data_IF_622290931753
#
_entry.id   IF_622290931753
#
_cell.length_a   1.000
_cell.length_b   1.000
_cell.length_c   1.000
_cell.angle_alpha   90.00
_cell.angle_beta   90.00
_cell.angle_gamma   90.00
#
_symmetry.space_group_name_H-M   'P 1'
#
loop_
_entity.id
_entity.type
_entity.pdbx_description
1 polymer ?
#
# COMPACT_ATOMS: atom_id res chain seq x y z
N UNK A 1 -54.94 9.95 -38.05
CA UNK A 1 -55.03 8.86 -37.53
C UNK A 1 -54.04 8.14 -37.69
N UNK A 2 -52.93 7.93 -36.42
CA UNK A 2 -51.26 6.82 -36.99
C UNK A 2 -50.39 7.70 -37.02
N UNK A 3 -49.72 8.63 -35.52
CA UNK A 3 -48.41 8.66 -35.47
C UNK A 3 -48.09 7.73 -33.59
N UNK A 4 -47.36 6.76 -33.77
CA UNK A 4 -47.33 6.08 -32.85
C UNK A 4 -46.41 6.38 -31.89
N UNK A 5 -46.62 6.65 -30.75
CA UNK A 5 -45.65 6.81 -29.60
C UNK A 5 -44.97 6.08 -28.84
N UNK A 6 -43.67 5.44 -29.53
CA UNK A 6 -42.90 4.07 -29.10
C UNK A 6 -41.45 4.99 -28.72
N UNK A 7 -41.02 4.98 -27.41
CA UNK A 7 -39.82 5.38 -27.09
C UNK A 7 -40.07 6.11 -25.36
N UNK A 8 -39.39 5.54 -24.30
CA UNK A 8 -39.05 4.55 -23.69
C UNK A 8 -38.72 4.78 -22.46
N UNK A 9 -38.40 3.18 -21.56
CA UNK A 9 -38.34 3.21 -20.11
C UNK A 9 -37.54 3.65 -19.48
N UNK A 10 -36.56 4.49 -19.21
CA UNK A 10 -35.29 4.79 -18.87
C UNK A 10 -34.96 4.07 -17.70
N UNK A 11 -34.11 3.24 -17.59
CA UNK A 11 -33.98 2.41 -16.30
C UNK A 11 -32.90 2.63 -15.79
N UNK A 12 -32.77 3.55 -15.34
CA UNK A 12 -31.31 4.04 -15.00
C UNK A 12 -30.67 4.13 -13.28
N UNK A 13 -30.10 2.80 -13.93
CA UNK A 13 -29.46 1.98 -12.44
C UNK A 13 -28.08 2.47 -12.46
N UNK A 14 -28.23 4.06 -12.27
CA UNK A 14 -26.79 4.63 -11.67
C UNK A 14 -25.82 4.30 -10.75
N UNK A 15 -24.68 3.65 -11.62
CA UNK A 15 -23.43 3.16 -10.34
C UNK A 15 -23.24 3.91 -9.16
N UNK A 16 -22.34 3.83 -8.12
CA UNK A 16 -23.01 4.29 -7.02
C UNK A 16 -21.71 5.55 -7.16
N UNK A 17 -21.85 6.89 -7.06
CA UNK A 17 -21.32 8.23 -7.13
C UNK A 17 -20.69 8.23 -5.95
N UNK A 18 -18.72 8.27 -6.03
CA UNK A 18 -17.94 8.39 -5.47
C UNK A 18 -18.14 9.70 -4.67
N UNK A 19 -18.45 9.95 -3.85
CA UNK A 19 -19.04 11.18 -2.29
C UNK A 19 -17.83 10.87 -1.74
N UNK A 20 -17.85 12.77 -1.49
CA UNK A 20 -16.19 12.91 -0.73
C UNK A 20 -16.30 12.37 0.75
N UNK A 21 -15.43 11.84 1.14
CA UNK A 21 -15.44 11.29 2.53
C UNK A 21 -15.77 12.04 3.89
N UNK A 22 -15.40 13.66 3.72
CA UNK A 22 -16.03 14.19 4.49
C UNK A 22 -17.54 14.61 4.35
N UNK A 23 -18.12 13.75 5.87
CA UNK A 23 -19.10 13.75 5.48
C UNK A 23 -20.40 15.10 6.03
N UNK A 24 -21.42 15.31 5.93
CA UNK A 24 -22.02 16.31 6.41
C UNK A 24 -22.30 16.26 7.93
N UNK A 25 -21.41 17.21 8.89
CA UNK A 25 -21.27 16.32 9.85
C UNK A 25 -22.73 17.26 11.11
N UNK A 26 -23.37 18.17 10.30
CA UNK A 26 -24.91 18.08 11.28
C UNK A 26 -26.01 17.16 10.58
N UNK A 27 -25.33 16.34 10.03
CA UNK A 27 -25.99 14.67 10.00
C UNK A 27 -25.61 13.49 10.99
N UNK A 28 -24.54 14.07 11.22
CA UNK A 28 -23.76 12.80 12.30
C UNK A 28 -24.14 12.73 13.81
N UNK A 29 -24.10 11.86 14.50
CA UNK A 29 -24.61 12.02 16.00
C UNK A 29 -23.06 12.50 16.60
N UNK A 30 -23.54 13.17 17.35
CA UNK A 30 -22.79 14.23 18.04
C UNK A 30 -21.30 13.79 18.34
N UNK A 31 -20.79 12.52 19.05
CA UNK A 31 -19.93 11.85 18.97
C UNK A 31 -19.05 12.15 17.46
N UNK A 32 -19.51 11.60 16.45
CA UNK A 32 -19.10 11.16 15.22
C UNK A 32 -18.93 12.82 14.51
N UNK A 33 -20.01 13.55 14.78
CA UNK A 33 -19.08 15.23 14.50
C UNK A 33 -17.96 15.65 15.32
N UNK A 34 -17.63 15.63 16.42
CA UNK A 34 -17.05 16.27 17.35
C UNK A 34 -15.52 15.42 17.03
N UNK A 35 -16.19 14.23 16.38
CA UNK A 35 -14.85 13.48 15.67
C UNK A 35 -13.91 14.07 14.43
N UNK A 36 -14.89 15.02 13.83
CA UNK A 36 -14.49 15.56 12.47
C UNK A 36 -14.50 16.77 13.05
N UNK A 37 -14.45 17.44 13.84
CA UNK A 37 -14.95 19.02 14.08
C UNK A 37 -13.95 19.28 14.82
N UNK A 38 -13.99 18.83 16.00
CA UNK A 38 -12.55 19.41 17.63
C UNK A 38 -11.63 18.87 16.95
N UNK A 39 -10.50 20.25 17.24
CA UNK A 39 -9.32 20.27 16.93
C UNK A 39 -8.44 19.02 17.39
N UNK A 40 -7.77 17.90 17.11
CA UNK A 40 -7.02 17.18 17.56
C UNK A 40 -6.01 16.61 16.51
N UNK A 41 -4.89 16.07 16.73
CA UNK A 41 -3.54 15.93 16.25
C UNK A 41 -3.46 14.44 16.27
N UNK A 42 -3.29 13.58 15.34
CA UNK A 42 -3.00 12.30 15.21
C UNK A 42 -1.56 11.78 14.58
N UNK A 43 -0.76 11.06 15.53
CA UNK A 43 0.28 10.94 15.21
C UNK A 43 0.57 9.05 15.22
N UNK A 44 1.12 8.41 14.34
CA UNK A 44 1.88 6.68 14.34
C UNK A 44 2.38 6.61 15.23
N UNK A 45 2.20 5.48 16.04
CA UNK A 45 3.73 4.95 17.55
C UNK A 45 3.70 3.48 16.59
N UNK A 46 3.60 3.08 15.52
CA UNK A 46 4.28 1.35 14.72
C UNK A 46 3.36 0.65 15.02
N UNK A 47 2.46 -0.52 14.47
CA UNK A 47 1.93 -1.41 15.20
C UNK A 47 0.41 -1.44 14.87
N UNK A 48 -0.01 -0.75 14.11
CA UNK A 48 -1.56 0.25 14.25
C UNK A 48 -1.87 1.23 15.56
N UNK A 49 -0.52 1.63 16.15
CA UNK A 49 -1.19 2.57 17.48
C UNK A 49 -0.73 3.81 16.94
N UNK A 50 -1.96 4.61 17.73
CA UNK A 50 -1.46 6.18 17.32
C UNK A 50 -2.07 7.20 18.68
N UNK A 51 -1.17 7.43 18.95
CA UNK A 51 -1.17 8.87 20.00
C UNK A 51 -2.43 10.22 19.30
N UNK A 52 -3.36 10.58 20.06
CA UNK A 52 -4.44 11.57 19.54
C UNK A 52 -4.14 12.53 20.46
N UNK A 53 -3.92 13.71 20.22
CA UNK A 53 -3.73 15.03 21.08
C UNK A 53 -5.00 15.94 21.57
N UNK A 54 -5.27 15.43 22.07
CA UNK A 54 -7.00 16.31 22.27
C UNK A 54 -6.92 17.73 22.59
N UNK A 55 -8.09 18.68 22.39
CA UNK A 55 -8.17 20.18 22.86
C UNK A 55 -7.88 20.17 24.13
N UNK A 56 -8.30 19.49 25.10
CA UNK A 56 -7.83 19.44 26.38
C UNK A 56 -6.43 19.82 26.91
N UNK A 57 -5.30 19.65 25.67
CA UNK A 57 -4.12 19.36 25.65
C UNK A 57 -3.81 17.83 26.45
N UNK A 58 -4.77 16.88 26.65
CA UNK A 58 -4.69 15.16 27.39
C UNK A 58 -4.16 14.57 25.72
N UNK A 59 -2.87 13.56 25.99
CA UNK A 59 -3.17 12.19 24.64
C UNK A 59 -3.14 11.69 25.19
N UNK A 60 -4.46 10.43 23.90
CA UNK A 60 -4.61 9.54 24.32
C UNK A 60 -4.19 8.53 23.45
N UNK A 61 -3.65 7.32 23.72
CA UNK A 61 -3.36 5.90 22.78
C UNK A 61 -4.53 5.20 22.26
N UNK A 62 -4.39 5.34 21.02
CA UNK A 62 -5.45 4.42 20.42
C UNK A 62 -5.13 2.84 19.56
N UNK A 63 -5.24 1.87 19.94
CA UNK A 63 -5.54 0.78 19.31
C UNK A 63 -6.21 0.05 18.45
N UNK A 64 -5.79 1.11 17.08
CA UNK A 64 -6.76 0.54 15.80
C UNK A 64 -7.07 -1.00 15.90
N UNK A 65 -6.46 -1.27 15.76
CA UNK A 65 -6.91 -3.02 15.23
C UNK A 65 -7.76 -3.50 16.82
N UNK A 66 -7.51 -3.58 18.02
CA UNK A 66 -8.44 -3.77 19.49
C UNK A 66 -9.37 -2.79 18.96
N UNK A 67 -9.45 -1.93 18.32
CA UNK A 67 -10.79 -1.07 18.02
C UNK A 67 -10.19 -0.16 19.92
N UNK A 68 -9.80 -0.34 20.32
CA UNK A 68 -9.30 0.44 21.97
C UNK A 68 -8.49 1.87 21.58
N UNK A 69 -8.91 2.44 23.17
CA UNK A 69 -8.50 3.34 23.81
C UNK A 69 -8.30 3.57 24.88
N UNK A 70 -7.06 4.29 25.25
CA UNK A 70 -7.08 4.30 26.74
C UNK A 70 -7.43 5.73 27.46
N UNK A 71 -8.52 6.23 26.63
CA UNK A 71 -9.22 7.85 27.26
C UNK A 71 -10.33 7.21 27.98
N UNK A 72 -11.38 8.08 28.85
CA UNK A 72 -11.92 7.44 30.08
C UNK A 72 -13.42 6.97 29.07
N UNK A 73 -13.62 7.73 28.38
CA UNK A 73 -15.15 7.04 27.98
C UNK A 73 -14.97 5.77 27.62
N UNK A 74 -13.95 5.27 26.71
CA UNK A 74 -13.78 4.00 26.32
C UNK A 74 -13.32 3.34 27.97
N UNK A 75 -12.57 3.62 28.51
CA UNK A 75 -12.51 2.37 29.67
C UNK A 75 -13.33 2.69 30.46
N UNK A 76 -14.20 3.62 30.73
CA UNK A 76 -15.50 3.36 31.99
C UNK A 76 -16.89 2.98 31.39
N UNK A 77 -16.47 3.89 29.90
CA UNK A 77 -18.36 3.69 29.74
C UNK A 77 -18.22 2.57 28.30
N UNK A 78 -17.02 1.81 27.84
CA UNK A 78 -17.19 1.13 26.58
C UNK A 78 -17.96 1.17 25.53
N UNK A 79 -18.01 2.45 25.07
CA UNK A 79 -17.87 3.15 23.95
C UNK A 79 -16.84 3.11 22.91
N UNK A 80 -17.93 3.07 21.80
CA UNK A 80 -16.51 3.77 20.51
C UNK A 80 -16.80 5.47 21.08
N UNK A 81 -15.14 5.91 21.13
CA UNK A 81 -15.20 7.17 21.76
C UNK A 81 -14.84 7.96 20.66
N UNK A 82 -14.63 9.53 20.42
CA UNK A 82 -13.78 10.05 19.65
C UNK A 82 -12.61 10.01 19.05
N UNK A 83 -11.80 9.50 19.91
CA UNK A 83 -10.40 9.25 19.19
C UNK A 83 -10.25 8.29 18.30
N UNK A 84 -10.75 7.38 18.95
CA UNK A 84 -11.25 6.05 17.87
C UNK A 84 -11.66 6.35 16.48
N UNK A 85 -12.80 7.24 16.50
CA UNK A 85 -13.60 7.13 15.31
C UNK A 85 -12.45 8.82 14.74
N UNK A 86 -11.48 9.93 14.95
CA UNK A 86 -10.90 10.33 14.46
C UNK A 86 -9.28 9.67 13.82
N UNK A 87 -8.72 8.52 14.41
CA UNK A 87 -7.76 7.87 14.05
C UNK A 87 -8.25 7.04 12.50
N UNK A 88 -9.47 6.47 12.71
CA UNK A 88 -10.13 6.11 11.72
C UNK A 88 -10.20 6.82 10.42
N UNK A 89 -10.96 8.18 10.73
CA UNK A 89 -10.93 9.15 9.90
C UNK A 89 -9.72 9.89 8.79
N UNK A 90 -8.41 9.71 10.02
CA UNK A 90 -7.05 10.22 9.67
C UNK A 90 -6.89 9.46 8.43
N UNK A 91 -6.68 7.68 8.61
CA UNK A 91 -6.28 6.54 8.28
C UNK A 91 -6.94 7.10 6.93
N UNK A 92 -8.20 6.72 6.74
CA UNK A 92 -9.13 6.72 5.60
C UNK A 92 -8.93 7.71 4.36
N UNK A 93 -8.72 9.00 5.21
CA UNK A 93 -8.11 10.33 4.35
C UNK A 93 -6.61 10.33 4.11
N UNK A 94 -5.74 9.13 4.04
CA UNK A 94 -4.45 8.94 3.88
C UNK A 94 -3.30 9.56 4.49
N UNK A 95 -3.88 10.06 5.72
CA UNK A 95 -3.01 11.45 6.52
C UNK A 95 -2.13 10.73 7.16
N UNK A 96 -2.14 9.70 7.93
CA UNK A 96 -1.36 9.10 8.92
C UNK A 96 -1.56 7.44 7.99
N UNK A 97 -0.73 6.58 8.22
CA UNK A 97 -0.45 5.41 8.06
C UNK A 97 -1.31 4.51 8.60
N UNK A 98 -2.60 3.34 7.71
CA UNK A 98 -2.71 2.30 8.06
C UNK A 98 -2.15 1.55 8.96
N UNK A 99 -3.33 0.76 10.12
CA UNK A 99 -2.11 -0.48 10.72
C UNK A 99 -1.04 -1.38 9.98
N UNK A 100 -0.27 -1.96 10.31
CA UNK A 100 0.61 -2.75 9.33
C UNK A 100 1.03 -1.85 8.28
N UNK A 101 1.00 -0.44 7.91
CA UNK A 101 2.44 0.13 7.38
C UNK A 101 3.28 1.56 7.95
N UNK A 102 3.66 1.80 7.42
CA UNK A 102 4.36 3.20 7.72
C UNK A 102 4.77 4.13 6.53
N UNK A 103 5.22 5.51 6.81
CA UNK A 103 5.02 6.18 5.83
C UNK A 103 6.53 6.38 5.56
N UNK A 104 7.05 5.83 4.36
CA UNK A 104 8.88 5.91 3.68
C UNK A 104 8.39 5.99 2.38
N UNK A 105 9.71 6.25 1.55
CA UNK A 105 9.76 6.13 -0.04
C UNK A 105 10.15 4.61 -0.32
N UNK A 106 9.38 4.72 -1.29
CA UNK A 106 9.03 3.26 -2.19
C UNK A 106 10.30 3.00 -2.73
N UNK A 107 10.89 1.83 -2.68
CA UNK A 107 12.21 1.44 -3.45
C UNK A 107 11.80 1.18 -4.75
N UNK A 108 10.31 0.54 -5.49
CA UNK A 108 10.06 0.83 -6.54
C UNK A 108 10.01 2.35 -7.21
N UNK A 109 9.01 3.20 -6.91
CA UNK A 109 8.98 4.60 -8.01
C UNK A 109 9.49 5.54 -7.04
N UNK A 110 9.95 5.54 -5.58
CA UNK A 110 11.08 5.93 -5.38
C UNK A 110 10.00 7.47 -4.43
N UNK A 111 8.94 7.34 -4.50
CA UNK A 111 7.74 8.43 -3.77
C UNK A 111 7.50 8.05 -2.64
N UNK A 112 7.25 9.13 -1.91
CA UNK A 112 6.50 8.70 -0.24
C UNK A 112 5.61 7.93 -0.70
N UNK A 113 5.23 6.65 0.48
CA UNK A 113 3.70 6.16 0.01
C UNK A 113 3.80 5.06 1.85
N UNK A 114 2.51 5.10 2.05
CA UNK A 114 2.71 4.02 3.09
C UNK A 114 3.03 2.66 2.50
N UNK A 115 4.19 1.87 2.95
CA UNK A 115 4.65 0.59 2.74
C UNK A 115 4.73 -0.34 3.97
N UNK A 116 4.76 -1.63 3.75
CA UNK A 116 4.39 -2.34 5.26
C UNK A 116 5.64 -2.14 5.74
N UNK A 117 5.15 -2.02 7.49
CA UNK A 117 6.08 -2.40 8.32
C UNK A 117 7.41 -2.71 8.40
N UNK A 118 6.73 -4.25 8.16
CA UNK A 118 7.75 -5.81 7.95
C UNK A 118 7.60 -5.69 6.60
N UNK A 119 9.28 -6.38 5.96
CA UNK A 119 9.81 -6.41 5.00
C UNK A 119 9.88 -5.42 4.29
N UNK A 120 10.10 -5.57 2.89
CA UNK A 120 11.13 -4.63 1.72
C UNK A 120 10.06 -3.01 1.74
N UNK A 121 10.40 -1.83 1.38
CA UNK A 121 9.75 -0.96 1.44
C UNK A 121 8.84 -0.91 0.23
N UNK A 122 8.07 -1.20 -0.18
CA UNK A 122 7.24 -1.47 -1.71
C UNK A 122 6.07 -0.67 -1.09
N UNK A 123 5.42 -0.10 -2.21
CA UNK A 123 4.17 0.41 -2.34
C UNK A 123 3.34 -0.38 -2.76
N UNK A 124 1.92 -0.86 -2.36
CA UNK A 124 0.77 -1.28 -3.21
C UNK A 124 1.22 -1.47 -4.90
N UNK A 125 1.36 -0.35 -5.28
CA UNK A 125 1.27 -0.25 -6.69
C UNK A 125 2.43 -0.75 -7.29
N UNK A 126 3.48 -0.98 -6.28
CA UNK A 126 4.90 -0.98 -6.86
C UNK A 126 4.94 -2.44 -6.58
N UNK A 127 4.53 -3.26 -5.81
CA UNK A 127 4.37 -4.47 -5.26
C UNK A 127 4.36 -5.20 -6.75
N UNK A 128 5.68 -6.39 -6.61
CA UNK A 128 5.06 -7.51 -7.91
C UNK A 128 4.49 -8.60 -7.22
N UNK A 129 3.36 -8.81 -7.49
CA UNK A 129 2.34 -10.01 -7.65
C UNK A 129 3.49 -11.23 -8.28
N UNK A 130 3.40 -12.42 -7.57
CA UNK A 130 3.63 -13.91 -8.68
C UNK A 130 2.62 -13.98 -9.60
N UNK A 131 3.36 -14.24 -10.88
CA UNK A 131 2.27 -14.32 -12.37
C UNK A 131 2.63 -13.41 -12.82
N UNK A 132 2.85 -12.16 -12.28
CA UNK A 132 2.53 -10.70 -13.15
C UNK A 132 3.87 -11.23 -14.52
N UNK A 133 3.83 -10.67 -15.16
CA UNK A 133 4.73 -10.28 -16.28
C UNK A 133 5.38 -8.85 -16.38
N UNK A 134 6.63 -8.56 -16.15
CA UNK A 134 7.13 -7.81 -16.20
C UNK A 134 8.62 -7.72 -17.64
N UNK A 135 9.49 -6.70 -17.65
CA UNK A 135 10.51 -6.58 -18.78
C UNK A 135 11.42 -6.83 -18.19
N UNK A 136 12.54 -7.72 -18.24
CA UNK A 136 13.86 -7.47 -17.71
C UNK A 136 14.74 -6.03 -18.65
N UNK A 137 15.12 -5.19 -17.57
CA UNK A 137 15.29 -3.75 -18.48
C UNK A 137 16.74 -4.16 -19.16
N UNK A 138 17.70 -5.39 -18.75
CA UNK A 138 19.22 -5.51 -19.06
C UNK A 138 18.82 -6.13 -20.75
N UNK A 139 18.39 -6.71 -20.36
CA UNK A 139 18.30 -7.70 -21.72
C UNK A 139 16.49 -7.67 -22.82
N UNK A 140 15.76 -7.08 -22.39
CA UNK A 140 14.47 -6.87 -23.11
C UNK A 140 13.13 -7.97 -22.88
N UNK A 141 14.17 -8.88 -22.51
CA UNK A 141 12.86 -9.77 -22.22
C UNK A 141 11.98 -9.97 -21.57
N UNK A 142 10.89 -10.74 -21.61
CA UNK A 142 9.56 -10.82 -21.08
C UNK A 142 10.28 -11.67 -19.63
N UNK A 143 10.10 -11.55 -18.34
CA UNK A 143 10.18 -12.24 -17.45
C UNK A 143 8.63 -12.83 -16.40
N UNK A 144 8.67 -13.31 -15.61
CA UNK A 144 7.56 -13.96 -15.20
C UNK A 144 7.83 -13.64 -13.77
N UNK A 145 7.00 -13.00 -12.90
CA UNK A 145 7.58 -12.47 -11.08
C UNK A 145 7.00 -14.07 -10.78
N UNK A 146 8.11 -14.26 -10.01
CA UNK A 146 7.87 -15.68 -8.70
C UNK A 146 7.15 -14.61 -7.29
N UNK A 147 8.45 -14.24 -6.74
CA UNK A 147 7.94 -13.30 -5.66
C UNK A 147 9.06 -12.23 -5.10
N UNK A 148 9.02 -11.33 -4.38
CA UNK A 148 9.49 -10.39 -3.88
C UNK A 148 10.05 -10.93 -2.66
N UNK A 149 11.40 -10.91 -2.01
CA UNK A 149 11.91 -11.10 -1.00
C UNK A 149 12.44 -10.15 0.20
N UNK A 150 12.80 -10.53 0.90
CA UNK A 150 12.74 -9.48 2.33
C UNK A 150 14.50 -9.53 2.28
N UNK A 151 15.09 -9.49 1.53
CA UNK A 151 16.63 -9.18 1.22
C UNK A 151 17.05 -8.45 0.28
N UNK A 152 17.54 -7.67 0.66
CA UNK A 152 18.43 -6.81 -0.61
C UNK A 152 19.29 -7.38 -1.64
N UNK A 153 19.10 -6.48 -2.50
CA UNK A 153 20.61 -7.06 -3.56
C UNK A 153 22.00 -7.20 -3.35
N UNK A 154 22.04 -6.25 -2.15
CA UNK A 154 24.08 -6.71 -1.87
C UNK A 154 23.80 -8.03 -0.38
N UNK A 155 22.97 -7.95 0.01
CA UNK A 155 22.67 -9.36 1.01
C UNK A 155 22.58 -10.90 0.49
N UNK A 156 21.81 -10.81 -1.25
CA UNK A 156 21.35 -12.03 -1.52
C UNK A 156 22.46 -12.50 -2.64
N UNK A 157 22.94 -13.61 -2.25
CA UNK A 157 24.26 -14.23 -2.96
C UNK A 157 23.56 -14.90 -4.22
N UNK A 158 24.24 -15.05 -5.46
CA UNK A 158 23.62 -15.37 -6.59
C UNK A 158 24.53 -17.13 -6.97
N UNK A 159 23.59 -18.16 -6.59
CA UNK A 159 24.00 -19.42 -6.64
C UNK A 159 24.99 -19.66 -7.88
N UNK A 160 25.82 -20.19 -7.79
CA UNK A 160 26.81 -20.32 -8.66
C UNK A 160 28.04 -19.17 -9.26
N UNK A 161 27.47 -18.38 -8.46
CA UNK A 161 28.59 -17.04 -8.68
C UNK A 161 29.23 -16.93 -7.68
N UNK A 162 30.26 -16.33 -6.94
CA UNK A 162 30.75 -15.84 -6.01
C UNK A 162 30.54 -14.32 -5.43
N UNK A 163 29.22 -13.45 -5.77
CA UNK A 163 28.81 -12.44 -5.66
C UNK A 163 27.88 -12.73 -5.14
N UNK A 164 26.74 -11.05 -5.06
CA UNK A 164 25.47 -10.83 -4.55
C UNK A 164 24.91 -10.48 -5.71
N UNK A 165 23.88 -10.41 -5.49
CA UNK A 165 23.17 -9.66 -6.53
C UNK A 165 23.21 -8.62 -7.37
N UNK A 166 23.88 -7.45 -6.11
CA UNK A 166 24.35 -6.11 -6.57
C UNK A 166 25.52 -6.02 -7.05
N UNK A 167 26.42 -7.15 -6.72
CA UNK A 167 27.78 -7.00 -7.01
C UNK A 167 27.67 -7.73 -8.68
N UNK A 168 26.79 -8.26 -9.19
CA UNK A 168 26.70 -8.88 -10.61
C UNK A 168 26.87 -8.11 -11.52
N UNK A 169 27.74 -8.70 -12.84
CA UNK A 169 28.24 -7.46 -13.29
C UNK A 169 26.86 -6.60 -14.49
N UNK A 170 25.87 -7.46 -14.62
CA UNK A 170 25.17 -6.88 -15.24
C UNK A 170 23.82 -5.65 -13.90
N UNK A 171 24.05 -5.82 -13.03
CA UNK A 171 23.37 -5.20 -11.68
C UNK A 171 24.25 -3.85 -11.49
N UNK A 172 25.05 -3.38 -12.12
CA UNK A 172 26.01 -2.85 -11.44
C UNK A 172 25.77 -0.91 -11.16
N UNK A 173 24.39 -1.17 -12.19
CA UNK A 173 23.45 0.23 -12.05
C UNK A 173 22.35 0.60 -11.48
N UNK A 174 21.94 -0.47 -11.06
CA UNK A 174 20.83 -0.73 -9.66
C UNK A 174 21.53 -0.24 -8.12
N UNK A 175 20.42 0.07 -7.24
CA UNK A 175 20.49 0.36 -5.97
C UNK A 175 21.16 -1.24 -5.48
N UNK A 176 22.39 -0.81 -4.38
CA UNK A 176 22.62 -2.08 -3.72
C UNK A 176 21.78 -2.49 -2.56
N UNK A 177 20.72 -1.59 -1.78
CA UNK A 177 19.60 -1.55 -1.00
C UNK A 177 18.64 -1.97 -1.80
N UNK A 178 18.07 -2.33 -3.04
CA UNK A 178 17.50 -2.62 -3.63
C UNK A 178 16.73 -3.99 -3.73
N UNK A 179 15.38 -4.01 -3.24
CA UNK A 179 15.11 -4.93 -3.11
C UNK A 179 15.33 -6.39 -4.17
N UNK A 180 14.97 -7.93 -3.46
CA UNK A 180 14.97 -8.89 -4.42
C UNK A 180 14.01 -9.26 -5.26
N UNK A 181 13.84 -9.64 -6.43
CA UNK A 181 12.40 -10.08 -6.99
C UNK A 181 13.06 -11.49 -7.45
N UNK A 182 12.90 -12.59 -7.05
CA UNK A 182 13.01 -13.40 -8.06
C UNK A 182 11.71 -13.64 -9.20
N UNK A 183 12.16 -14.22 -10.24
CA UNK A 183 11.45 -14.24 -11.64
C UNK A 183 12.08 -15.88 -11.89
N UNK A 184 11.03 -16.15 -13.33
CA UNK A 184 11.19 -17.09 -13.97
C UNK A 184 11.39 -16.58 -16.19
N UNK A 185 12.29 -17.00 -16.46
CA UNK A 185 12.15 -16.98 -17.86
C UNK A 185 10.58 -17.93 -18.69
N UNK A 186 9.73 -17.34 -19.38
CA UNK A 186 8.68 -18.42 -19.61
C UNK A 186 8.74 -19.38 -20.77
N UNK A 187 10.10 -19.40 -20.96
CA UNK A 187 10.85 -20.23 -22.39
C UNK A 187 11.35 -21.49 -21.79
N UNK A 188 11.67 -21.28 -20.17
CA UNK A 188 12.37 -22.28 -19.73
C UNK A 188 11.95 -23.56 -18.80
N UNK A 189 11.07 -24.11 -19.58
CA UNK A 189 10.26 -25.18 -19.51
C UNK A 189 8.80 -25.38 -19.23
N UNK A 190 7.80 -26.39 -19.16
CA UNK A 190 6.47 -26.45 -18.97
C UNK A 190 5.92 -26.26 -17.88
N UNK A 191 6.65 -26.27 -16.40
CA UNK A 191 5.95 -25.79 -15.31
C UNK A 191 6.42 -24.52 -14.55
N UNK A 192 5.57 -23.92 -14.05
CA UNK A 192 6.13 -22.62 -13.50
C UNK A 192 6.69 -22.99 -12.07
N UNK A 193 6.85 -23.77 -11.50
CA UNK A 193 7.56 -24.02 -9.83
C UNK A 193 8.80 -24.60 -10.32
N UNK A 194 9.03 -25.27 -11.49
CA UNK A 194 10.24 -26.19 -11.62
C UNK A 194 11.00 -25.48 -12.44
N UNK A 195 10.77 -24.13 -12.85
CA UNK A 195 11.73 -23.75 -13.63
C UNK A 195 13.07 -23.20 -12.90
N UNK A 196 14.23 -23.01 -13.28
CA UNK A 196 14.92 -21.96 -13.28
C UNK A 196 14.77 -20.55 -12.27
N UNK A 197 14.99 -20.26 -11.41
CA UNK A 197 14.95 -18.85 -10.66
C UNK A 197 16.03 -17.91 -11.18
N UNK A 198 15.88 -16.68 -11.27
CA UNK A 198 16.77 -15.73 -11.53
C UNK A 198 16.52 -14.30 -10.10
N UNK A 199 17.28 -14.05 -9.41
CA UNK A 199 17.21 -12.87 -8.44
C UNK A 199 17.44 -11.72 -8.96
N UNK A 200 16.95 -10.70 -9.19
CA UNK A 200 17.23 -9.47 -9.65
C UNK A 200 16.62 -8.31 -8.66
N UNK A 201 17.23 -7.06 -8.93
CA UNK A 201 17.22 -5.65 -8.30
C UNK A 201 15.81 -5.39 -8.90
N UNK A 202 14.67 -5.24 -7.62
CA UNK A 202 13.49 -4.95 -8.26
C UNK A 202 13.16 -3.64 -9.06
N UNK A 203 13.82 -3.07 -9.23
CA UNK A 203 14.19 -1.74 -10.12
C UNK A 203 14.81 -1.84 -11.56
N UNK A 204 15.35 -3.64 -11.62
CA UNK A 204 15.46 -3.57 -13.05
C UNK A 204 14.55 -4.34 -13.32
N UNK A 205 13.19 -4.59 -13.40
CA UNK A 205 11.76 -4.77 -13.60
C UNK A 205 11.48 -3.85 -13.56
N UNK A 206 10.72 -3.68 -15.42
CA UNK A 206 9.69 -2.31 -15.91
C UNK A 206 8.69 -3.28 -16.07
N UNK A 207 7.35 -2.63 -15.10
CA UNK A 207 6.16 -2.68 -15.60
C UNK A 207 5.73 -2.60 -16.40
N UNK A 208 4.73 -3.29 -17.06
CA UNK A 208 3.61 -2.82 -18.65
C UNK A 208 2.87 -1.22 -18.09
N UNK A 209 3.32 -0.19 -18.86
CA UNK A 209 2.61 0.86 -19.05
C UNK A 209 3.78 1.92 -17.76
N UNK A 210 4.28 1.58 -17.98
CA UNK A 210 6.14 2.69 -17.22
C UNK A 210 6.57 3.25 -18.59
N UNK A 211 5.81 4.37 -18.74
CA UNK A 211 6.32 5.33 -19.54
C UNK A 211 7.82 5.48 -19.27
N UNK A 212 9.04 5.88 -19.81
CA UNK A 212 10.52 6.25 -19.37
C UNK A 212 10.79 7.20 -19.13
N UNK A 213 10.82 7.69 -17.99
CA UNK A 213 11.02 9.32 -17.47
C UNK A 213 12.13 9.91 -18.37
N UNK A 214 12.11 10.55 -19.03
CA UNK A 214 13.21 11.04 -19.81
C UNK A 214 14.13 11.94 -19.36
#
# INVERSE_FOLDING_TARGET
MTHSEHATASSDSAAPRRRPLAPDTRRLETRSARAWTEPMAVRSLDSGRYAVDGASGATYTVALPDGDCDCPDRTFRGERCKHLRRVAIEVTEGRVPPPGRRRDRCAGCRREAFVPEDGPPVCDACRPERGNRATDRETGDTVVVGRLTDETAAERAVPGANCTVADYPANGSYPDDDPVVEVVYPFDGPDFDDRRRYAFPLSRLAVPGETPVA
#
